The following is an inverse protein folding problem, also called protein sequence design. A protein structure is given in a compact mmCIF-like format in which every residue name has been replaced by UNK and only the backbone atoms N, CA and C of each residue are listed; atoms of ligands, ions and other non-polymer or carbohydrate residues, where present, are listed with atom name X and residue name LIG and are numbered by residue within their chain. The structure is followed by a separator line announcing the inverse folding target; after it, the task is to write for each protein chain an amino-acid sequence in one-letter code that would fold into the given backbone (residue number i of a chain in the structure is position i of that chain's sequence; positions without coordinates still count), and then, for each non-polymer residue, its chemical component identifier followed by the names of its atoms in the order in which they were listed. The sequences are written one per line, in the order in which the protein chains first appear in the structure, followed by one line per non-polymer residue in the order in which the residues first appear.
data_IF_037653234445
#
_entry.id   IF_037653234445
#
_cell.length_a   1.000
_cell.length_b   1.000
_cell.length_c   1.000
_cell.angle_alpha   90.00
_cell.angle_beta   90.00
_cell.angle_gamma   90.00
#
_symmetry.space_group_name_H-M   'P 1'
#
loop_
_entity.id
_entity.type
_entity.pdbx_description
1 polymer ?
#
# COMPACT_ATOMS: atom_id res chain seq x y z
N UNK A 1 29.41 -6.41 7.23
CA UNK A 1 30.46 -5.64 6.87
C UNK A 1 29.73 -3.88 7.28
N UNK A 2 29.89 -3.77 8.19
CA UNK A 2 29.26 -2.14 9.10
C UNK A 2 29.86 -1.00 8.11
N UNK A 3 29.11 0.23 7.52
CA UNK A 3 29.85 0.70 7.24
C UNK A 3 30.79 1.83 8.21
N UNK A 4 32.06 1.83 8.30
CA UNK A 4 32.59 2.65 9.08
C UNK A 4 32.42 4.38 9.02
N UNK A 5 31.75 4.45 10.09
CA UNK A 5 31.59 6.53 9.68
C UNK A 5 32.89 6.79 9.87
N UNK A 6 33.20 7.63 8.89
CA UNK A 6 34.20 8.27 8.56
C UNK A 6 34.53 9.85 10.16
N UNK A 7 34.95 9.20 10.90
CA UNK A 7 34.76 10.40 11.94
C UNK A 7 35.52 11.88 11.96
N UNK A 8 36.23 11.80 10.54
CA UNK A 8 37.00 12.75 9.87
C UNK A 8 35.88 14.17 9.56
N UNK A 9 35.39 13.32 8.66
CA UNK A 9 34.34 13.90 7.95
C UNK A 9 33.23 14.62 8.80
N UNK A 10 32.94 13.82 10.02
CA UNK A 10 31.56 13.61 10.71
C UNK A 10 31.85 15.07 11.58
N UNK A 11 33.45 15.20 12.59
CA UNK A 11 34.28 16.21 13.29
C UNK A 11 33.78 17.72 12.24
N UNK A 12 34.44 17.79 10.96
CA UNK A 12 34.46 19.08 10.09
C UNK A 12 32.78 19.60 9.66
N UNK A 13 32.08 18.86 9.96
CA UNK A 13 30.47 19.08 9.74
C UNK A 13 30.04 19.72 10.93
N UNK A 14 30.46 19.44 12.29
CA UNK A 14 29.80 19.69 13.65
C UNK A 14 30.75 21.06 13.93
N UNK A 15 31.71 21.02 13.11
CA UNK A 15 32.46 22.57 13.69
C UNK A 15 31.84 23.40 12.57
N UNK A 16 31.70 22.98 11.22
CA UNK A 16 30.25 24.16 10.49
C UNK A 16 29.31 24.63 11.21
N UNK A 17 28.41 23.27 11.42
CA UNK A 17 27.08 23.53 11.52
C UNK A 17 27.06 24.59 12.90
N UNK A 18 27.74 24.51 13.90
CA UNK A 18 28.54 25.57 14.91
C UNK A 18 28.86 26.60 14.92
N UNK A 19 29.64 26.54 13.67
CA UNK A 19 29.66 28.01 13.20
C UNK A 19 28.16 28.63 12.80
N UNK A 20 27.68 27.91 11.92
CA UNK A 20 26.46 28.58 11.30
C UNK A 20 25.46 29.35 12.59
N UNK A 21 25.28 27.85 13.38
CA UNK A 21 24.53 28.53 14.46
C UNK A 21 25.01 29.75 15.25
N UNK A 22 26.07 30.04 15.26
CA UNK A 22 26.76 31.22 15.92
C UNK A 22 26.89 31.98 15.19
N UNK A 23 26.35 32.16 13.65
CA UNK A 23 26.53 33.25 13.30
C UNK A 23 25.17 33.68 13.63
N UNK A 24 24.21 32.43 12.86
CA UNK A 24 22.54 32.78 12.82
C UNK A 24 22.40 33.55 14.49
N UNK A 25 22.79 32.79 15.45
CA UNK A 25 22.87 33.86 16.64
C UNK A 25 22.92 35.47 16.55
N UNK A 26 24.48 35.91 16.27
CA UNK A 26 24.85 36.87 15.93
C UNK A 26 23.81 37.93 15.34
N UNK A 27 23.45 37.34 14.26
CA UNK A 27 22.37 38.13 13.48
C UNK A 27 21.14 38.50 13.87
N UNK A 28 20.49 37.61 14.75
CA UNK A 28 19.57 37.75 15.61
C UNK A 28 19.66 39.03 16.60
N UNK A 29 20.75 39.07 17.48
CA UNK A 29 21.01 39.87 18.53
C UNK A 29 20.93 41.21 17.88
N UNK A 30 21.80 41.78 16.69
CA UNK A 30 22.42 42.72 15.93
C UNK A 30 21.02 43.26 15.59
N UNK A 31 20.16 42.26 14.93
CA UNK A 31 18.54 42.85 14.90
C UNK A 31 17.36 42.92 16.09
N UNK A 32 17.32 42.16 16.91
CA UNK A 32 17.33 42.46 18.29
C UNK A 32 17.65 44.41 18.62
N UNK A 33 18.61 44.23 18.42
CA UNK A 33 18.82 45.71 19.21
C UNK A 33 18.05 47.08 17.93
N UNK A 34 18.67 46.82 16.85
CA UNK A 34 17.90 47.90 15.94
C UNK A 34 16.68 48.04 15.90
N UNK A 35 15.34 47.12 16.68
CA UNK A 35 14.39 47.01 17.02
C UNK A 35 13.59 47.24 18.07
N UNK A 36 14.46 47.84 18.86
CA UNK A 36 14.51 48.15 20.41
C UNK A 36 14.01 46.60 21.07
N UNK A 37 14.32 45.46 20.43
CA UNK A 37 13.65 44.13 21.40
C UNK A 37 14.30 43.57 22.13
N UNK A 38 14.12 43.55 23.75
CA UNK A 38 14.75 43.21 24.87
C UNK A 38 14.49 42.37 25.20
N UNK A 39 13.59 41.75 25.00
CA UNK A 39 13.11 39.62 25.04
C UNK A 39 13.92 39.37 24.87
N UNK A 40 13.74 37.47 25.35
CA UNK A 40 14.77 36.76 25.13
C UNK A 40 14.55 36.38 23.67
N UNK A 41 15.79 35.83 22.70
CA UNK A 41 15.74 35.70 21.95
C UNK A 41 15.93 34.14 21.25
N UNK A 42 15.43 33.66 22.41
CA UNK A 42 15.29 31.97 22.18
C UNK A 42 13.96 31.70 21.10
N UNK A 43 14.50 30.68 20.19
CA UNK A 43 12.98 30.33 19.25
C UNK A 43 11.52 30.24 19.70
N UNK A 44 11.77 29.29 21.23
CA UNK A 44 10.30 29.55 21.86
C UNK A 44 9.77 30.52 22.35
N UNK A 45 10.73 31.33 22.82
CA UNK A 45 10.30 32.67 23.46
C UNK A 45 9.79 33.65 22.52
N UNK A 46 10.49 33.38 21.27
CA UNK A 46 10.12 34.46 19.70
C UNK A 46 8.68 33.66 19.70
N UNK A 47 8.56 32.81 19.34
CA UNK A 47 6.81 31.92 18.73
C UNK A 47 5.70 32.04 19.71
N UNK A 48 6.07 32.32 21.33
CA UNK A 48 5.30 32.80 21.65
C UNK A 48 4.81 34.04 22.17
N UNK A 49 5.76 35.13 21.85
CA UNK A 49 5.55 36.35 21.67
C UNK A 49 4.69 36.44 20.57
N UNK A 50 5.23 35.88 19.37
CA UNK A 50 4.11 35.76 18.02
C UNK A 50 2.59 35.82 18.23
N UNK A 51 2.30 34.32 19.34
CA UNK A 51 1.11 33.98 19.80
C UNK A 51 0.57 34.72 20.42
N UNK A 52 1.43 35.04 21.55
CA UNK A 52 0.90 36.34 21.97
C UNK A 52 -0.44 37.73 21.56
N UNK A 53 0.92 38.37 20.70
CA UNK A 53 0.38 39.47 19.67
C UNK A 53 -0.63 39.01 18.81
N UNK A 54 -0.51 37.93 17.91
CA UNK A 54 -1.68 37.42 17.52
C UNK A 54 -3.14 37.70 18.10
N UNK A 55 -3.07 37.07 19.44
CA UNK A 55 -4.69 36.72 19.80
C UNK A 55 -4.57 38.33 20.60
N UNK A 56 -3.71 39.19 21.31
CA UNK A 56 -3.86 40.67 21.10
C UNK A 56 -4.62 41.23 20.16
N UNK A 57 -3.96 41.11 19.05
CA UNK A 57 -4.55 41.96 17.73
C UNK A 57 -5.62 41.33 17.43
N UNK A 58 -6.17 40.26 17.41
CA UNK A 58 -7.66 39.81 17.44
C UNK A 58 -8.72 40.45 18.21
N UNK A 59 -8.11 40.36 19.11
CA UNK A 59 -8.95 40.66 20.32
C UNK A 59 -9.40 42.39 20.32
N UNK A 60 -8.46 42.99 19.80
CA UNK A 60 -8.20 44.56 19.46
C UNK A 60 -9.51 44.98 18.38
N UNK A 61 -8.93 44.07 17.16
CA UNK A 61 -10.18 44.40 16.30
C UNK A 61 -11.04 43.90 16.26
N UNK A 62 -11.90 43.16 17.17
CA UNK A 62 -13.15 42.79 17.56
C UNK A 62 -13.66 43.73 18.68
N UNK A 63 -12.90 44.45 19.53
CA UNK A 63 -13.10 45.36 20.18
C UNK A 63 -13.52 46.46 19.96
N UNK A 64 -12.58 47.06 18.68
CA UNK A 64 -13.04 48.45 18.27
C UNK A 64 -14.34 47.75 17.22
N UNK A 65 -14.09 46.82 16.53
CA UNK A 65 -15.61 46.56 15.69
C UNK A 65 -17.19 46.51 16.46
N UNK A 66 -17.01 45.84 18.18
CA UNK A 66 -17.94 46.41 19.05
C UNK A 66 -18.14 47.41 19.30
N UNK A 67 -17.23 48.62 19.28
CA UNK A 67 -17.55 49.84 19.36
C UNK A 67 -17.70 50.38 18.48
N UNK A 68 -17.62 50.81 17.24
CA UNK A 68 -18.39 50.84 16.10
C UNK A 68 -18.94 50.73 15.71
N UNK A 69 -20.18 49.61 15.96
CA UNK A 69 -21.61 49.00 15.90
C UNK A 69 -22.20 50.05 16.85
N UNK A 70 -21.95 50.46 18.52
CA UNK A 70 -21.94 51.37 19.42
C UNK A 70 -22.51 52.11 18.82
N UNK A 71 -21.01 52.55 17.89
CA UNK A 71 -21.43 54.19 17.85
C UNK A 71 -22.22 54.72 16.73
N UNK A 72 -22.22 52.97 15.91
CA UNK A 72 -23.39 53.30 14.59
C UNK A 72 -25.08 53.37 15.23
N UNK A 73 -25.13 53.13 16.29
CA UNK A 73 -26.51 52.48 16.96
C UNK A 73 -26.59 54.24 18.04
N UNK A 74 -25.60 55.14 18.11
CA UNK A 74 -25.52 56.15 19.33
C UNK A 74 -25.78 57.18 18.50
N UNK A 75 -25.66 57.45 16.89
CA UNK A 75 -25.50 58.40 16.15
C UNK A 75 -26.97 58.54 15.09
N UNK A 76 -27.06 59.53 14.98
CA UNK A 76 -28.30 59.91 14.19
C UNK A 76 -28.09 59.28 12.89
N UNK A 77 -29.58 59.07 12.00
CA UNK A 77 -29.25 58.43 10.52
C UNK A 77 -28.55 59.33 9.57
N UNK A 78 -27.10 59.32 9.23
CA UNK A 78 -26.49 59.77 7.92
C UNK A 78 -25.32 60.26 8.51
N UNK A 79 -25.04 60.03 10.22
CA UNK A 79 -23.94 60.73 10.39
C UNK A 79 -23.01 59.87 10.61
N UNK A 80 -23.03 58.96 10.85
CA UNK A 80 -22.16 57.94 11.34
C UNK A 80 -20.52 57.98 10.22
N UNK A 81 -20.83 58.34 8.62
CA UNK A 81 -19.47 58.28 8.02
C UNK A 81 -19.25 59.34 8.31
N UNK A 82 -19.40 60.72 9.00
CA UNK A 82 -18.85 61.77 9.16
C UNK A 82 -17.84 61.66 10.23
N UNK A 83 -18.37 60.70 11.48
CA UNK A 83 -17.67 60.43 12.75
C UNK A 83 -16.59 59.01 12.26
N UNK A 84 -16.57 58.29 11.29
CA UNK A 84 -15.63 57.15 10.78
C UNK A 84 -14.63 57.88 10.48
N UNK A 85 -14.60 59.30 9.49
CA UNK A 85 -13.85 60.44 8.76
C UNK A 85 -13.07 60.98 10.02
N UNK A 86 -13.60 61.06 11.22
CA UNK A 86 -13.04 62.02 12.42
C UNK A 86 -11.63 61.10 12.93
N UNK A 87 -12.39 60.09 13.26
CA UNK A 87 -11.35 59.03 13.84
C UNK A 87 -10.30 58.07 12.91
N UNK A 88 -10.41 58.50 11.32
CA UNK A 88 -9.02 57.95 10.65
C UNK A 88 -9.52 56.72 9.93
N UNK A 89 -10.70 56.37 9.75
CA UNK A 89 -11.30 55.28 9.86
C UNK A 89 -11.74 55.41 7.83
N UNK A 90 -11.06 54.57 6.89
CA UNK A 90 -11.67 54.14 5.90
C UNK A 90 -13.33 53.66 5.90
N UNK A 91 -14.60 53.98 5.47
CA UNK A 91 -15.85 53.19 5.38
C UNK A 91 -15.83 51.40 5.52
N UNK A 92 -15.43 51.21 4.42
CA UNK A 92 -15.18 49.61 4.63
C UNK A 92 -14.58 49.07 5.59
N UNK A 93 -13.40 49.38 5.78
CA UNK A 93 -12.34 48.81 6.88
C UNK A 93 -13.39 48.94 8.17
N UNK A 94 -14.45 50.15 8.64
CA UNK A 94 -14.87 49.92 9.25
C UNK A 94 -15.76 49.58 9.90
N UNK A 95 -16.75 49.16 8.05
CA UNK A 95 -17.99 47.52 8.60
C UNK A 95 -17.49 46.43 8.38
N UNK A 96 -15.92 46.16 7.70
CA UNK A 96 -15.30 44.80 8.07
C UNK A 96 -14.95 44.63 9.17
N UNK A 97 -14.60 45.40 10.14
CA UNK A 97 -14.76 44.90 12.23
C UNK A 97 -15.72 45.06 12.95
N UNK A 98 -16.53 45.74 12.33
CA UNK A 98 -17.82 45.84 12.49
C UNK A 98 -18.71 44.11 12.17
N UNK A 99 -18.57 44.17 11.32
CA UNK A 99 -18.76 42.43 10.40
C UNK A 99 -18.96 41.35 10.99
N UNK A 100 -17.20 41.44 11.86
CA UNK A 100 -16.34 40.23 12.36
C UNK A 100 -16.71 40.58 13.82
N UNK A 101 -17.05 41.70 14.37
CA UNK A 101 -17.58 41.46 16.08
C UNK A 101 -19.23 41.37 16.02
N UNK A 102 -20.26 41.62 14.97
CA UNK A 102 -21.58 41.04 14.89
C UNK A 102 -21.68 39.36 14.85
N UNK A 103 -20.59 38.63 14.05
CA UNK A 103 -20.16 37.38 13.50
C UNK A 103 -20.09 36.91 14.98
N UNK A 104 -18.79 37.06 15.36
CA UNK A 104 -18.30 36.50 16.57
C UNK A 104 -19.25 36.45 17.81
N UNK A 105 -20.07 37.86 18.08
CA UNK A 105 -21.06 37.63 19.37
C UNK A 105 -22.10 36.92 18.84
N UNK A 106 -22.49 36.37 17.95
CA UNK A 106 -24.18 35.91 17.36
C UNK A 106 -23.40 34.07 17.66
N UNK A 107 -22.03 33.36 17.31
CA UNK A 107 -21.68 32.27 17.70
C UNK A 107 -20.61 31.81 18.58
N UNK A 108 -21.56 31.29 19.57
CA UNK A 108 -20.24 30.71 20.49
C UNK A 108 -18.72 29.79 20.52
N UNK A 109 -19.13 29.14 19.20
CA UNK A 109 -18.04 28.55 18.67
C UNK A 109 -16.83 29.55 18.19
N UNK A 110 -17.58 30.54 17.38
CA UNK A 110 -16.61 31.51 16.39
C UNK A 110 -16.21 32.94 17.67
N UNK A 111 -16.34 32.78 18.59
CA UNK A 111 -15.93 33.37 20.07
C UNK A 111 -14.66 32.75 20.56
N UNK A 112 -14.98 31.25 20.90
CA UNK A 112 -14.20 30.50 21.26
C UNK A 112 -12.92 30.44 19.94
N UNK A 113 -13.12 30.49 19.13
CA UNK A 113 -11.79 30.42 18.12
C UNK A 113 -11.28 31.34 18.04
N UNK A 114 -11.87 32.49 17.92
CA UNK A 114 -11.30 33.84 17.68
C UNK A 114 -9.99 34.06 19.16
N UNK A 115 -10.04 33.29 20.38
CA UNK A 115 -9.14 33.18 21.51
C UNK A 115 -8.49 31.92 21.58
N UNK A 116 -8.51 30.80 20.25
CA UNK A 116 -8.03 30.06 20.13
C UNK A 116 -6.76 30.52 18.92
N UNK A 117 -5.37 30.29 19.36
CA UNK A 117 -4.23 31.15 18.55
C UNK A 117 -3.94 30.21 17.06
N UNK A 118 -4.44 28.89 16.99
CA UNK A 118 -3.82 28.44 15.76
C UNK A 118 -4.53 28.61 14.90
N UNK A 119 -5.70 29.94 15.03
CA UNK A 119 -6.95 29.91 13.96
C UNK A 119 -6.85 31.55 13.60
N UNK A 120 -5.99 32.30 14.48
CA UNK A 120 -6.10 33.52 14.20
C UNK A 120 -5.44 34.34 13.43
N UNK A 121 -4.55 33.45 12.45
CA UNK A 121 -4.57 33.61 11.06
C UNK A 121 -5.52 33.81 9.94
N UNK A 122 -6.36 32.70 9.89
CA UNK A 122 -7.65 33.32 9.49
C UNK A 122 -8.77 33.98 9.95
N UNK A 123 -8.64 34.70 11.46
CA UNK A 123 -9.35 35.66 11.77
C UNK A 123 -9.05 36.92 11.47
N UNK A 124 -7.52 37.36 11.09
CA UNK A 124 -6.87 38.24 10.43
C UNK A 124 -7.05 38.43 8.96
N UNK A 125 -7.10 36.86 8.17
CA UNK A 125 -7.95 37.04 6.79
C UNK A 125 -9.21 37.52 7.19
N UNK A 126 -10.02 37.48 8.16
CA UNK A 126 -11.52 37.69 7.79
C UNK A 126 -11.43 38.46 8.02
N UNK A 127 -10.98 39.72 8.81
CA UNK A 127 -10.86 40.94 9.05
C UNK A 127 -10.29 42.08 7.81
N UNK A 128 -9.52 41.35 6.99
CA UNK A 128 -8.70 42.36 6.09
C UNK A 128 -9.36 41.66 4.75
N UNK A 129 -9.89 40.40 4.52
CA UNK A 129 -10.32 40.12 2.93
C UNK A 129 -11.71 40.60 2.95
N UNK A 130 -12.58 39.90 1.58
CA UNK A 130 -13.86 40.39 1.59
C UNK A 130 -14.70 39.24 1.65
N UNK A 131 -16.20 39.41 1.54
CA UNK A 131 -16.64 37.83 1.98
C UNK A 131 -17.22 37.11 1.11
N UNK A 132 -15.83 36.87 -0.34
CA UNK A 132 -16.07 35.99 -1.13
C UNK A 132 -14.79 34.92 -0.55
N UNK A 133 -14.59 34.97 0.57
CA UNK A 133 -13.61 34.02 1.26
C UNK A 133 -13.81 33.36 2.06
N UNK A 134 -15.62 33.20 2.77
CA UNK A 134 -15.95 32.46 3.67
C UNK A 134 -16.53 31.61 2.83
N UNK A 135 -17.08 31.32 1.61
CA UNK A 135 -17.39 30.20 1.07
C UNK A 135 -16.29 29.16 0.78
N UNK A 136 -14.61 29.81 0.46
CA UNK A 136 -13.28 29.09 0.09
C UNK A 136 -13.12 28.41 1.82
N UNK A 137 -13.23 29.09 2.71
CA UNK A 137 -13.11 28.26 4.21
C UNK A 137 -13.65 26.60 4.32
N UNK A 138 -14.69 26.68 3.44
CA UNK A 138 -15.67 25.23 3.49
C UNK A 138 -14.55 24.37 2.01
N UNK A 139 -13.86 24.89 1.35
CA UNK A 139 -13.12 24.55 0.67
C UNK A 139 -11.22 23.80 0.45
N UNK A 140 -11.01 25.05 1.85
CA UNK A 140 -9.61 24.77 2.49
C UNK A 140 -9.40 23.02 2.83
N UNK A 141 -8.58 22.75 1.56
CA UNK A 141 -8.26 21.29 2.10
C UNK A 141 -8.00 21.07 3.66
N UNK A 142 -7.61 19.87 4.37
CA UNK A 142 -6.76 19.79 5.32
C UNK A 142 -5.50 19.83 5.59
N UNK A 143 -4.69 19.88 4.18
CA UNK A 143 -3.46 19.99 4.28
C UNK A 143 -3.43 22.03 4.47
N UNK A 144 -4.10 22.60 4.22
CA UNK A 144 -4.50 24.38 4.28
C UNK A 144 -4.96 24.38 5.74
N UNK A 145 -5.36 23.79 6.72
CA UNK A 145 -5.61 23.56 7.51
C UNK A 145 -4.14 23.71 9.02
N UNK A 146 -3.19 23.10 8.28
CA UNK A 146 -2.38 22.54 8.97
C UNK A 146 -1.27 23.68 9.50
N UNK A 147 -0.64 23.55 10.29
CA UNK A 147 0.06 24.90 10.82
C UNK A 147 1.56 24.13 10.07
N UNK A 148 2.56 25.45 10.02
CA UNK A 148 3.52 24.80 9.38
C UNK A 148 4.41 23.62 10.06
N UNK A 149 4.61 23.51 11.11
CA UNK A 149 4.97 22.30 12.32
C UNK A 149 4.15 21.13 12.22
N UNK A 150 2.53 21.25 11.73
CA UNK A 150 2.33 19.89 11.22
C UNK A 150 2.17 19.53 9.61
N UNK A 151 2.09 20.36 8.80
CA UNK A 151 2.76 19.96 7.85
C UNK A 151 4.24 19.21 7.61
N UNK A 152 5.93 19.82 7.92
CA UNK A 152 6.48 19.29 8.20
C UNK A 152 6.27 18.20 9.20
N UNK A 153 5.65 17.85 10.23
CA UNK A 153 5.37 16.31 10.90
C UNK A 153 4.82 15.43 9.97
N UNK A 154 3.31 16.02 9.57
CA UNK A 154 3.08 14.81 8.31
C UNK A 154 3.81 14.48 7.44
N UNK A 155 4.45 15.81 7.01
CA UNK A 155 5.68 15.16 5.47
C UNK A 155 6.72 14.41 6.48
N UNK A 156 7.06 14.12 7.21
CA UNK A 156 7.91 13.36 7.79
C UNK A 156 8.09 11.94 7.87
N UNK A 157 6.59 11.98 8.78
CA UNK A 157 5.19 10.68 8.64
C UNK A 157 4.78 9.87 7.48
N UNK A 158 4.75 11.11 6.59
CA UNK A 158 4.27 10.17 5.25
C UNK A 158 5.17 9.45 3.99
N UNK A 159 6.47 10.49 4.55
CA UNK A 159 8.19 10.01 4.06
C UNK A 159 8.72 8.69 4.58
N UNK A 160 8.02 8.43 6.14
CA UNK A 160 8.74 7.59 6.66
C UNK A 160 7.80 6.36 6.20
N UNK A 161 6.42 6.47 6.33
CA UNK A 161 5.30 5.46 5.74
C UNK A 161 5.60 4.96 4.32
N UNK A 162 6.36 5.65 3.66
CA UNK A 162 6.49 5.53 2.22
C UNK A 162 7.67 4.23 2.16
N UNK A 163 8.89 4.83 2.76
CA UNK A 163 9.89 3.98 2.95
C UNK A 163 9.40 2.27 3.82
N UNK A 164 8.48 2.92 4.63
CA UNK A 164 7.99 1.49 5.01
C UNK A 164 7.26 0.84 4.32
N UNK A 165 6.56 1.44 3.43
CA UNK A 165 5.59 0.65 2.36
C UNK A 165 6.87 -0.01 1.13
N UNK A 166 7.82 0.58 0.51
CA UNK A 166 8.34 0.48 -0.01
C UNK A 166 9.59 -0.84 0.19
N UNK A 167 10.06 -0.94 1.38
CA UNK A 167 10.20 -2.39 1.89
C UNK A 167 9.80 -2.88 2.16
N UNK A 168 8.24 -3.27 2.38
CA UNK A 168 7.19 -3.84 2.48
C UNK A 168 6.93 -4.89 0.84
N UNK A 169 7.22 -3.89 0.07
CA UNK A 169 6.78 -3.98 -1.25
C UNK A 169 7.92 -4.90 -1.68
N UNK A 170 9.49 -4.41 -1.94
CA UNK A 170 10.61 -5.06 -1.58
C UNK A 170 10.87 -6.74 -1.12
N UNK A 171 10.25 -6.58 0.05
CA UNK A 171 10.16 -8.00 0.81
C UNK A 171 9.05 -8.67 0.00
N UNK A 172 7.42 -8.30 0.02
CA UNK A 172 6.86 -9.13 -0.89
C UNK A 172 6.81 -9.54 -2.54
N UNK A 173 8.23 -8.67 -3.02
CA UNK A 173 8.61 -8.57 -4.55
C UNK A 173 9.32 -9.99 -4.67
N UNK A 174 10.52 -9.63 -3.49
CA UNK A 174 11.48 -11.61 -3.24
C UNK A 174 10.53 -12.33 -3.09
N UNK A 175 9.29 -12.37 -2.02
CA UNK A 175 8.78 -13.34 -1.94
C UNK A 175 8.11 -13.81 -3.04
N UNK A 176 7.71 -12.99 -3.90
CA UNK A 176 6.95 -13.39 -5.41
C UNK A 176 7.70 -14.29 -6.13
N UNK A 177 9.14 -13.59 -6.34
CA UNK A 177 10.17 -13.75 -7.26
C UNK A 177 10.63 -15.32 -6.68
N UNK A 178 10.31 -15.84 -5.55
CA UNK A 178 10.87 -17.35 -5.23
C UNK A 178 9.60 -18.22 -4.96
N UNK A 179 8.81 -17.94 -4.93
CA UNK A 179 7.61 -18.97 -5.27
C UNK A 179 7.22 -19.00 -6.57
N UNK A 180 7.64 -17.92 -7.26
CA UNK A 180 7.32 -18.11 -9.14
C UNK A 180 8.35 -19.20 -9.15
N UNK A 181 9.69 -18.96 -8.90
CA UNK A 181 10.76 -20.02 -8.71
C UNK A 181 10.45 -21.46 -8.88
N UNK A 182 9.60 -21.22 -7.14
CA UNK A 182 9.31 -22.66 -6.56
C UNK A 182 8.28 -23.34 -7.98
N UNK A 183 7.30 -22.48 -8.19
CA UNK A 183 6.56 -23.08 -9.14
C UNK A 183 6.54 -23.37 -10.55
N UNK A 184 7.39 -22.63 -11.01
CA UNK A 184 8.20 -23.20 -12.16
C UNK A 184 8.78 -24.50 -12.24
N UNK A 185 9.74 -24.43 -10.66
CA UNK A 185 10.32 -25.66 -10.45
C UNK A 185 9.50 -27.31 -10.42
N UNK A 186 8.39 -27.35 -10.15
CA UNK A 186 7.49 -27.47 -9.73
C UNK A 186 6.80 -28.44 -11.09
N UNK A 187 6.34 -27.03 -11.57
CA UNK A 187 5.61 -27.37 -13.04
C UNK A 187 6.71 -28.25 -14.36
N UNK A 188 8.19 -27.90 -13.82
CA UNK A 188 8.99 -28.43 -14.92
C UNK A 188 9.00 -29.85 -14.13
N UNK A 189 8.73 -30.40 -13.17
CA UNK A 189 8.76 -31.66 -12.27
C UNK A 189 7.69 -33.05 -12.78
N UNK A 190 6.63 -32.16 -13.03
CA UNK A 190 5.46 -32.80 -12.74
C UNK A 190 4.70 -33.20 -14.09
N UNK A 191 5.08 -32.90 -15.64
CA UNK A 191 4.48 -33.64 -16.26
C UNK A 191 4.96 -34.66 -16.65
N UNK A 192 6.15 -34.61 -16.95
CA UNK A 192 7.48 -36.03 -17.56
C UNK A 192 7.04 -36.99 -16.35
N UNK A 193 7.95 -37.02 -15.34
CA UNK A 193 7.82 -37.96 -14.23
C UNK A 193 6.45 -38.76 -13.87
N UNK A 194 5.54 -37.58 -13.94
CA UNK A 194 4.01 -38.62 -13.56
C UNK A 194 3.64 -39.18 -14.36
N UNK A 195 3.92 -38.60 -15.62
CA UNK A 195 3.37 -39.97 -17.10
C UNK A 195 4.44 -41.16 -17.10
N UNK A 196 5.84 -40.69 -16.89
CA UNK A 196 6.90 -41.78 -16.82
C UNK A 196 6.30 -43.11 -15.90
N UNK A 197 6.00 -42.78 -14.69
CA UNK A 197 5.74 -43.64 -13.05
C UNK A 197 4.49 -44.22 -13.70
N UNK A 198 3.47 -43.51 -14.47
CA UNK A 198 1.98 -44.01 -15.03
C UNK A 198 2.53 -45.31 -15.86
N UNK A 199 3.28 -45.29 -17.30
CA UNK A 199 4.30 -45.82 -18.01
C UNK A 199 4.68 -47.26 -17.44
N UNK A 200 5.12 -46.95 -16.57
CA UNK A 200 6.28 -48.28 -15.64
C UNK A 200 5.23 -48.81 -15.29
N UNK A 201 4.40 -48.49 -14.74
CA UNK A 201 3.02 -49.03 -13.68
C UNK A 201 2.52 -49.96 -14.75
N UNK A 202 2.44 -49.51 -15.85
CA UNK A 202 1.33 -50.20 -16.72
C UNK A 202 1.93 -51.54 -17.72
N UNK A 203 3.19 -50.94 -17.43
CA UNK A 203 4.51 -51.90 -18.50
C UNK A 203 4.58 -53.27 -17.46
N UNK A 204 4.44 -52.73 -16.32
CA UNK A 204 4.76 -53.88 -14.92
C UNK A 204 3.49 -54.88 -14.85
N UNK A 205 2.30 -54.26 -15.11
CA UNK A 205 0.98 -54.95 -15.22
C UNK A 205 0.58 -55.91 -16.49
N UNK A 206 1.16 -55.26 -17.95
CA UNK A 206 1.50 -55.70 -18.99
C UNK A 206 2.23 -57.21 -19.37
N UNK A 207 3.64 -56.84 -18.32
CA UNK A 207 4.45 -57.68 -18.46
C UNK A 207 4.33 -59.18 -17.36
N UNK A 208 3.61 -58.80 -16.37
CA UNK A 208 2.85 -59.53 -15.44
C UNK A 208 1.92 -60.89 -16.13
N UNK A 209 1.00 -60.10 -16.49
CA UNK A 209 -0.17 -61.02 -17.20
C UNK A 209 0.32 -61.86 -18.60
N UNK A 210 1.47 -61.00 -19.43
CA UNK A 210 1.98 -62.02 -20.27
C UNK A 210 3.02 -63.47 -19.70
N UNK A 211 3.57 -62.91 -18.58
CA UNK A 211 4.33 -63.69 -18.11
C UNK A 211 3.43 -65.59 -17.33
N UNK A 212 2.25 -64.63 -16.98
CA UNK A 212 1.54 -65.50 -16.46
C UNK A 212 0.94 -66.81 -17.53
N UNK A 213 0.44 -66.07 -18.43
CA UNK A 213 -0.06 -66.64 -19.84
C UNK A 213 1.37 -67.89 -19.89
N UNK A 214 2.31 -67.44 -20.20
CA UNK A 214 3.47 -67.93 -20.74
C UNK A 214 3.98 -68.66 -19.99
N UNK A 215 4.52 -68.75 -18.67
CA UNK A 215 5.03 -69.21 -17.36
C UNK A 215 3.42 -70.02 -16.99
N UNK A 216 2.24 -70.08 -16.57
CA UNK A 216 1.33 -70.78 -16.24
C UNK A 216 0.58 -71.50 -16.67
N UNK A 217 -0.38 -70.57 -18.04
CA UNK A 217 -1.20 -71.59 -18.29
C UNK A 217 -1.36 -72.20 -19.45
N UNK A 218 0.43 -71.82 -20.27
CA UNK A 218 0.71 -72.96 -21.36
C UNK A 218 0.78 -73.76 -20.88
N UNK A 219 2.08 -74.15 -20.09
CA UNK A 219 2.17 -75.28 -19.46
C UNK A 219 1.46 -76.00 -19.00
N UNK A 220 0.39 -75.87 -18.30
CA UNK A 220 -1.10 -76.20 -17.89
C UNK A 220 -1.61 -76.89 -19.27
N UNK A 221 -2.34 -76.23 -20.04
CA UNK A 221 -2.46 -76.35 -21.54
C UNK A 221 -2.01 -77.72 -21.85
N UNK A 222 -0.30 -77.91 -22.13
CA UNK A 222 0.27 -78.43 -22.35
C UNK A 222 0.09 -80.08 -21.95
N UNK A 223 0.37 -79.78 -20.93
CA UNK A 223 0.31 -81.11 -19.79
C UNK A 223 -1.70 -81.71 -19.84
N UNK A 224 -2.52 -81.15 -19.94
CA UNK A 224 -3.79 -81.15 -19.96
C UNK A 224 -3.80 -82.18 -21.68
N UNK A 225 -2.73 -81.28 -22.61
CA UNK A 225 -2.97 -81.76 -24.03
C UNK A 225 -2.44 -83.19 -24.20
N UNK A 226 -1.44 -83.41 -23.26
CA UNK A 226 -0.33 -84.70 -23.17
C UNK A 226 -1.45 -85.97 -22.40
N UNK A 227 -2.55 -85.63 -21.82
CA UNK A 227 -3.64 -86.60 -21.06
C UNK A 227 -4.06 -87.52 -21.97
N UNK A 228 -4.07 -88.67 -21.51
CA UNK A 228 -4.83 -89.75 -22.50
C UNK A 228 -6.65 -89.62 -22.55
N UNK A 229 -7.18 -88.80 -21.25
CA UNK A 229 -8.72 -88.35 -21.81
C UNK A 229 -8.68 -86.78 -22.72
N UNK A 230 -9.67 -86.70 -23.29
CA UNK A 230 -10.17 -85.46 -23.95
C UNK A 230 -10.45 -84.08 -23.64
N UNK A 231 -10.03 -83.30 -23.15
CA UNK A 231 -10.08 -82.22 -22.39
C UNK A 231 -9.93 -81.03 -23.78
N UNK A 232 -10.52 -81.27 -24.86
CA UNK A 232 -10.25 -80.46 -26.07
C UNK A 232 -11.46 -79.26 -25.72
N UNK A 233 -12.66 -79.06 -25.07
CA UNK A 233 -13.40 -78.36 -24.97
C UNK A 233 -13.40 -77.43 -23.51
N UNK A 234 -12.51 -78.29 -22.29
CA UNK A 234 -12.22 -77.82 -21.65
C UNK A 234 -11.11 -76.19 -22.04
N UNK A 235 -10.30 -77.11 -22.46
CA UNK A 235 -9.07 -76.25 -23.38
C UNK A 235 -9.48 -75.12 -24.04
N UNK A 236 -10.59 -74.96 -24.53
CA UNK A 236 -10.97 -73.94 -25.80
C UNK A 236 -11.73 -73.04 -25.22
N UNK A 237 -12.52 -73.81 -24.19
CA UNK A 237 -13.33 -73.10 -23.05
C UNK A 237 -13.06 -72.10 -22.06
N UNK A 238 -11.74 -71.97 -21.80
CA UNK A 238 -10.82 -71.53 -20.72
C UNK A 238 -9.98 -70.94 -21.79
N UNK A 239 -9.70 -70.62 -23.11
CA UNK A 239 -8.84 -69.67 -24.18
C UNK A 239 -10.22 -68.83 -24.17
N UNK A 240 -11.45 -69.12 -24.74
CA UNK A 240 -11.76 -68.58 -24.95
C UNK A 240 -12.65 -67.43 -24.01
N UNK A 241 -12.89 -67.98 -22.42
CA UNK A 241 -13.03 -67.20 -21.59
C UNK A 241 -11.81 -66.13 -21.51
N UNK A 242 -11.08 -66.00 -21.58
CA UNK A 242 -9.38 -65.06 -21.53
C UNK A 242 -9.59 -63.79 -22.80
N UNK A 243 -10.10 -64.11 -23.73
CA UNK A 243 -10.30 -63.93 -24.63
C UNK A 243 -11.45 -62.41 -24.68
N UNK A 244 -12.46 -63.39 -24.23
CA UNK A 244 -13.87 -62.26 -23.81
C UNK A 244 -13.66 -61.52 -22.71
N UNK A 245 -12.72 -61.55 -21.73
CA UNK A 245 -12.23 -60.71 -20.94
C UNK A 245 -11.80 -59.48 -21.07
N UNK A 246 -10.22 -59.75 -22.44
CA UNK A 246 -9.35 -58.69 -22.96
C UNK A 246 -10.24 -58.10 -23.91
N UNK A 247 -11.12 -58.38 -24.67
CA UNK A 247 -12.25 -57.76 -25.07
C UNK A 247 -12.72 -56.86 -24.66
N UNK A 248 -13.81 -57.00 -23.67
CA UNK A 248 -14.28 -56.27 -22.53
C UNK A 248 -13.36 -55.21 -21.98
N UNK A 249 -12.54 -55.71 -21.66
CA UNK A 249 -11.23 -54.52 -21.14
C UNK A 249 -11.05 -53.63 -22.46
N UNK A 250 -11.20 -54.09 -23.79
CA UNK A 250 -10.46 -53.15 -24.61
C UNK A 250 -11.65 -52.10 -25.22
N UNK A 251 -13.04 -52.27 -25.02
CA UNK A 251 -13.89 -51.98 -24.86
C UNK A 251 -14.44 -51.12 -23.98
N UNK A 252 -14.44 -51.33 -22.76
CA UNK A 252 -14.04 -50.38 -21.35
C UNK A 252 -13.49 -48.89 -21.77
N UNK A 253 -12.35 -49.31 -22.29
CA UNK A 253 -11.03 -48.12 -22.82
C UNK A 253 -11.18 -47.91 -23.99
N UNK A 254 -12.37 -47.87 -24.61
CA UNK A 254 -12.57 -47.58 -26.33
C UNK A 254 -11.53 -47.88 -27.14
N UNK A 255 -10.50 -48.85 -26.90
CA UNK A 255 -9.39 -49.60 -27.41
C UNK A 255 -9.63 -49.48 -28.74
N UNK A 256 -8.81 -49.37 -30.00
CA UNK A 256 -9.28 -50.11 -31.18
C UNK A 256 -8.62 -51.52 -31.21
N UNK A 257 -8.93 -52.05 -32.12
CA UNK A 257 -8.69 -53.51 -32.77
C UNK A 257 -7.39 -53.21 -33.71
N UNK A 258 -6.39 -53.37 -33.06
CA UNK A 258 -5.09 -53.53 -33.83
C UNK A 258 -4.85 -55.34 -34.78
N UNK A 259 -4.39 -54.34 -36.52
CA UNK A 259 -4.03 -55.87 -36.50
C UNK A 259 -2.70 -55.97 -36.37
N UNK A 260 -1.78 -57.34 -36.92
CA UNK A 260 -1.05 -57.41 -36.67
C UNK A 260 0.18 -56.28 -37.10
N UNK A 261 0.16 -55.94 -38.49
CA UNK A 261 0.88 -55.13 -39.25
C UNK A 261 0.83 -53.54 -38.27
N UNK A 262 -0.05 -53.52 -37.41
CA UNK A 262 -0.28 -52.08 -36.47
C UNK A 262 0.37 -52.11 -35.18
N UNK A 263 0.71 -53.22 -35.00
CA UNK A 263 1.64 -53.35 -33.05
C UNK A 263 2.98 -52.78 -33.44
N UNK A 264 3.35 -51.47 -32.53
CA UNK A 264 4.65 -51.17 -32.99
C UNK A 264 5.81 -51.96 -32.44
N UNK A 265 7.05 -51.89 -33.26
CA UNK A 265 8.07 -52.30 -33.05
C UNK A 265 8.75 -52.68 -31.82
N UNK A 266 8.33 -52.10 -31.03
CA UNK A 266 9.08 -51.80 -29.78
C UNK A 266 8.51 -52.70 -28.77
N UNK A 267 7.39 -53.41 -29.29
CA UNK A 267 6.26 -54.81 -28.33
C UNK A 267 6.85 -55.49 -28.75
N UNK A 268 7.52 -56.35 -30.35
CA UNK A 268 7.80 -57.10 -31.12
C UNK A 268 8.93 -57.34 -30.17
N UNK A 269 9.85 -56.17 -29.89
CA UNK A 269 11.32 -56.69 -29.37
C UNK A 269 11.53 -57.03 -27.92
N UNK A 270 10.59 -56.94 -27.21
CA UNK A 270 10.12 -57.57 -25.76
C UNK A 270 9.96 -59.01 -25.92
N UNK A 271 9.66 -59.79 -26.64
CA UNK A 271 9.74 -61.37 -27.01
C UNK A 271 10.99 -61.84 -27.54
N UNK A 272 11.73 -61.59 -28.20
CA UNK A 272 12.50 -62.09 -28.68
C UNK A 272 14.08 -61.88 -28.00
N UNK A 273 13.87 -61.89 -26.76
CA UNK A 273 14.80 -62.16 -25.17
C UNK A 273 15.41 -63.57 -24.58
N UNK A 274 15.78 -63.88 -25.70
CA UNK A 274 16.63 -65.39 -25.48
C UNK A 274 17.52 -65.96 -26.52
N UNK A 275 18.62 -65.84 -26.01
CA UNK A 275 19.89 -66.38 -26.19
C UNK A 275 20.63 -66.88 -25.40
#
# INVERSE_FOLDING_TARGET
MHPEVDEAKFGGAMVDMRAEVTETQQRAVALARELGYTDELSIGALEDGIRFWQRRTVEACLELGKRLLLLKEATPHGDFTARLELLGFAKRSAYRFMGAAAKTAKSANLALLAKQVKQQSLFLELVTEDDDVIERIAEIDDVDRMAPTELRKAVRDAKAELLAKDERIAKKQERIEALEDETARIKVRTKDEATEALLIEFAKAEATCTMTVAGTLRPALEAMQADAGDHTLRMAATVAKLIVELETLRDEFGLPTLGAEQIPDWIQAAQGGEA
#
